data_IF_266520563600
#
_entry.id   IF_266520563600
#
_cell.length_a   1.000
_cell.length_b   1.000
_cell.length_c   1.000
_cell.angle_alpha   90.00
_cell.angle_beta   90.00
_cell.angle_gamma   90.00
#
_symmetry.space_group_name_H-M   'P 1'
#
loop_
_entity.id
_entity.type
_entity.pdbx_description
1 polymer ?
#
# COMPACT_ATOMS: atom_id res chain seq x y z
N UNK A 1 -14.57 21.34 42.92
CA UNK A 1 -14.96 21.11 41.09
C UNK A 1 -13.88 20.30 40.88
N UNK A 2 -13.71 19.15 40.32
CA UNK A 2 -12.26 18.45 40.29
C UNK A 2 -12.47 18.38 38.67
N UNK A 3 -11.29 18.54 37.76
CA UNK A 3 -11.11 18.59 36.81
C UNK A 3 -11.08 17.38 36.28
N UNK A 4 -11.78 17.70 35.21
CA UNK A 4 -11.99 16.44 33.74
C UNK A 4 -11.24 16.27 32.78
N UNK A 5 -10.00 15.43 33.14
CA UNK A 5 -9.30 14.97 31.46
C UNK A 5 -10.16 13.76 30.60
N UNK A 6 -10.09 14.57 29.62
CA UNK A 6 -10.17 13.47 28.15
C UNK A 6 -9.49 14.34 27.21
N UNK A 7 -8.61 14.04 26.09
CA UNK A 7 -8.13 13.60 25.08
C UNK A 7 -9.12 12.55 23.92
N UNK A 8 -8.85 13.23 22.97
CA UNK A 8 -9.23 12.51 21.62
C UNK A 8 -8.17 12.60 20.81
N UNK A 9 -7.01 11.68 20.23
CA UNK A 9 -6.07 12.49 19.47
C UNK A 9 -6.68 11.33 18.12
N UNK A 10 -6.86 11.98 16.85
CA UNK A 10 -7.04 10.93 15.94
C UNK A 10 -5.62 10.04 15.47
N UNK A 11 -5.30 9.20 15.28
CA UNK A 11 -4.36 8.84 15.08
C UNK A 11 -3.97 8.68 13.28
N UNK A 12 -4.67 8.29 12.54
CA UNK A 12 -5.15 8.18 11.22
C UNK A 12 -6.55 8.75 10.71
N UNK A 13 -6.63 9.06 9.44
CA UNK A 13 -7.97 9.11 8.97
C UNK A 13 -8.91 7.93 9.31
N UNK A 14 -10.21 7.90 9.74
CA UNK A 14 -11.16 7.00 10.37
C UNK A 14 -10.78 6.47 11.32
N UNK A 15 -9.32 6.57 12.00
CA UNK A 15 -9.07 5.57 13.49
C UNK A 15 -8.80 6.35 14.70
N UNK A 16 -9.54 7.21 16.06
CA UNK A 16 -9.57 8.01 16.97
C UNK A 16 -9.36 7.25 17.94
N UNK A 17 -8.40 7.38 18.82
CA UNK A 17 -7.93 6.85 20.19
C UNK A 17 -8.51 7.95 21.28
N UNK A 18 -9.05 7.56 21.90
CA UNK A 18 -10.01 8.48 22.89
C UNK A 18 -9.83 7.86 24.40
N UNK A 19 -9.20 8.81 25.47
CA UNK A 19 -8.39 8.30 26.36
C UNK A 19 -8.72 9.32 27.72
N UNK A 20 -8.99 9.24 29.03
CA UNK A 20 -10.15 9.68 30.12
C UNK A 20 -9.67 8.88 31.42
N UNK A 21 -9.51 9.64 32.62
CA UNK A 21 -9.86 8.66 33.66
C UNK A 21 -10.19 7.59 33.75
N UNK A 22 -11.45 7.19 33.15
CA UNK A 22 -11.99 5.99 32.86
C UNK A 22 -11.49 4.96 32.02
N UNK A 23 -10.37 5.07 31.48
CA UNK A 23 -9.44 4.02 30.27
C UNK A 23 -9.39 5.10 28.99
N UNK A 24 -9.34 3.76 28.15
CA UNK A 24 -8.77 4.24 26.67
C UNK A 24 -9.99 3.28 25.72
N UNK A 25 -9.90 3.55 24.55
CA UNK A 25 -11.06 3.36 23.67
C UNK A 25 -10.59 3.82 22.29
N UNK A 26 -10.59 2.83 21.25
CA UNK A 26 -9.93 3.31 20.30
C UNK A 26 -11.24 2.74 19.21
N UNK A 27 -11.73 4.17 18.16
CA UNK A 27 -12.61 4.14 17.43
C UNK A 27 -12.10 3.67 15.95
N UNK A 28 -12.50 2.43 15.35
CA UNK A 28 -11.92 2.35 13.47
C UNK A 28 -13.46 2.57 12.72
N UNK A 29 -13.42 3.50 11.54
CA UNK A 29 -14.04 3.30 10.63
C UNK A 29 -14.25 4.86 10.16
N UNK A 30 -15.27 4.86 8.96
CA UNK A 30 -15.57 5.68 7.80
C UNK A 30 -16.57 6.32 7.96
N UNK A 31 -17.21 7.59 7.81
CA UNK A 31 -18.48 7.97 7.45
C UNK A 31 -19.56 7.13 7.37
N UNK A 32 -20.07 6.71 7.99
CA UNK A 32 -21.60 5.67 7.98
C UNK A 32 -20.61 4.18 8.35
N UNK A 33 -19.38 3.91 8.54
CA UNK A 33 -19.48 2.66 9.12
C UNK A 33 -18.20 2.84 10.16
N UNK A 34 -18.38 2.70 11.59
CA UNK A 34 -17.83 3.43 12.57
C UNK A 34 -17.87 1.83 13.65
N UNK A 35 -16.76 1.02 14.16
CA UNK A 35 -16.84 0.49 15.04
C UNK A 35 -15.72 0.61 16.51
N UNK A 36 -15.68 0.49 17.44
CA UNK A 36 -15.65 1.67 18.87
C UNK A 36 -15.19 0.29 19.76
N UNK A 37 -13.81 0.45 20.25
CA UNK A 37 -13.66 -0.84 21.50
C UNK A 37 -13.39 0.07 22.60
N UNK A 38 -13.50 -0.60 24.19
CA UNK A 38 -13.49 0.77 24.80
C UNK A 38 -12.73 -0.87 25.88
N UNK A 39 -11.76 -0.08 26.47
CA UNK A 39 -10.71 -0.94 27.63
C UNK A 39 -11.92 -1.46 28.89
N UNK A 40 -13.04 -1.09 29.00
CA UNK A 40 -13.92 -1.69 30.12
C UNK A 40 -14.55 -2.94 29.69
N UNK A 41 -14.52 -2.96 28.66
CA UNK A 41 -15.37 -4.51 27.57
C UNK A 41 -16.27 -3.80 26.49
N UNK A 42 -16.42 -2.85 26.63
CA UNK A 42 -17.48 -2.06 25.78
C UNK A 42 -17.14 -1.96 24.35
N UNK A 43 -18.42 -2.66 23.60
CA UNK A 43 -18.04 -2.80 22.13
C UNK A 43 -18.84 -1.83 21.42
N UNK A 44 -18.90 -0.70 20.44
CA UNK A 44 -20.37 -0.41 19.64
C UNK A 44 -19.78 -0.15 18.29
N UNK A 45 -20.49 -0.74 17.85
CA UNK A 45 -20.97 -0.54 16.07
C UNK A 45 -21.94 -0.14 15.55
N UNK A 46 -21.98 0.91 14.71
CA UNK A 46 -22.49 1.42 14.06
C UNK A 46 -22.71 1.57 12.59
N UNK A 47 -23.77 1.21 12.17
CA UNK A 47 -23.89 1.27 10.72
C UNK A 47 -24.91 2.60 10.08
N UNK A 48 -24.40 3.31 9.06
CA UNK A 48 -25.52 4.31 8.43
C UNK A 48 -25.10 4.57 6.83
N UNK A 49 -26.65 5.09 6.82
CA UNK A 49 -25.81 5.61 4.60
C UNK A 49 -25.62 7.16 4.76
N UNK A 50 -24.51 7.35 4.71
CA UNK A 50 -24.07 8.79 4.62
C UNK A 50 -25.12 9.64 4.00
N UNK A 51 -25.44 10.51 4.30
CA UNK A 51 -26.57 11.79 3.41
C UNK A 51 -27.79 11.48 3.74
N UNK A 52 -27.99 9.87 4.10
CA UNK A 52 -29.87 9.70 4.18
C UNK A 52 -30.08 9.97 5.57
N UNK A 53 -29.90 9.91 6.51
CA UNK A 53 -30.17 10.30 8.04
C UNK A 53 -30.38 8.78 8.70
N UNK A 54 -30.38 7.72 7.77
CA UNK A 54 -30.68 6.54 8.59
C UNK A 54 -29.24 5.94 9.02
N UNK A 55 -29.45 5.05 10.48
CA UNK A 55 -28.23 4.75 10.61
C UNK A 55 -28.97 3.81 11.83
N UNK A 56 -28.52 3.10 12.38
CA UNK A 56 -27.90 1.54 13.17
C UNK A 56 -27.02 1.93 14.20
N UNK A 57 -27.32 1.55 15.37
CA UNK A 57 -26.37 1.37 16.24
C UNK A 57 -26.42 0.35 17.30
N UNK A 58 -25.32 -0.48 17.22
CA UNK A 58 -25.32 -1.25 18.29
C UNK A 58 -24.33 -1.08 19.74
N UNK A 59 -24.32 -1.31 20.86
CA UNK A 59 -23.60 -1.25 21.98
C UNK A 59 -23.75 -2.55 22.48
N UNK A 60 -22.46 -3.40 22.97
CA UNK A 60 -22.60 -4.70 23.62
C UNK A 60 -21.31 -4.54 24.84
N UNK A 61 -21.82 -4.67 25.82
CA UNK A 61 -20.77 -4.45 26.99
C UNK A 61 -20.70 -5.85 27.82
N UNK A 62 -19.61 -6.89 27.61
CA UNK A 62 -19.36 -7.90 28.48
C UNK A 62 -19.60 -8.51 30.12
N UNK A 63 -19.44 -6.61 29.97
CA UNK A 63 -19.33 -6.38 31.60
C UNK A 63 -20.62 -5.85 32.12
N UNK A 64 -21.48 -5.93 31.83
CA UNK A 64 -22.69 -5.11 32.57
C UNK A 64 -24.33 -5.84 32.50
N UNK A 65 -24.96 -5.77 33.07
CA UNK A 65 -26.62 -6.53 32.93
C UNK A 65 -27.18 -5.91 31.27
N UNK A 66 -27.99 -6.78 31.04
CA UNK A 66 -28.26 -6.79 29.27
C UNK A 66 -29.47 -5.56 29.58
N UNK A 67 -29.08 -4.80 28.71
CA UNK A 67 -30.55 -4.16 28.25
C UNK A 67 -31.77 -3.73 27.02
N UNK A 68 -33.00 -3.51 26.66
CA UNK A 68 -33.56 -3.95 25.87
C UNK A 68 -33.89 -2.84 25.16
N UNK A 69 -33.61 -2.91 23.46
CA UNK A 69 -33.53 -2.12 22.50
C UNK A 69 -35.58 -1.62 22.70
N UNK A 70 -35.72 -0.06 22.34
CA UNK A 70 -36.75 0.36 21.98
C UNK A 70 -36.43 0.82 20.25
N UNK A 71 -37.36 0.62 19.24
CA UNK A 71 -37.49 0.63 17.77
C UNK A 71 -37.66 2.35 17.40
N UNK A 72 -37.17 2.49 16.56
CA UNK A 72 -37.72 3.68 15.42
C UNK A 72 -37.36 4.01 14.21
N UNK A 73 -38.90 3.23 13.89
CA UNK A 73 -39.74 3.79 12.32
C UNK A 73 -38.82 4.36 11.09
N UNK A 74 -39.11 4.16 9.77
CA UNK A 74 -39.49 4.24 8.37
C UNK A 74 -39.33 5.95 8.11
N UNK A 75 -38.97 5.73 6.87
CA UNK A 75 -39.52 6.59 5.95
C UNK A 75 -38.43 7.65 5.09
N UNK A 76 -37.83 7.77 3.67
CA UNK A 76 -38.67 7.32 2.67
C UNK A 76 -37.85 7.04 1.15
N UNK A 77 -37.97 6.55 0.02
CA UNK A 77 -36.95 6.34 -1.12
C UNK A 77 -37.46 6.98 -2.62
N UNK A 78 -36.54 8.03 -3.70
CA UNK A 78 -36.64 8.18 -4.42
C UNK A 78 -35.67 7.55 -5.32
N UNK A 79 -35.97 7.37 -6.57
CA UNK A 79 -35.25 6.98 -7.83
C UNK A 79 -34.64 8.03 -8.83
N UNK A 80 -33.18 7.85 -9.43
CA UNK A 80 -32.92 8.51 -10.44
C UNK A 80 -32.73 7.32 -11.47
N UNK A 81 -32.90 7.64 -12.88
CA UNK A 81 -32.78 7.52 -14.08
C UNK A 81 -31.07 7.54 -14.88
N UNK A 82 -30.94 6.75 -15.23
CA UNK A 82 -29.80 6.63 -16.59
C UNK A 82 -29.48 6.89 -17.65
N UNK A 83 -28.70 8.24 -18.09
CA UNK A 83 -28.51 8.61 -19.34
C UNK A 83 -27.23 8.13 -19.59
N UNK A 84 -27.05 7.40 -20.72
CA UNK A 84 -25.63 6.39 -21.10
C UNK A 84 -25.20 7.19 -22.73
N UNK A 85 -24.19 7.63 -22.92
CA UNK A 85 -23.77 7.74 -24.19
C UNK A 85 -22.15 7.45 -24.57
N UNK A 86 -21.68 6.69 -25.38
CA UNK A 86 -20.59 5.85 -26.29
C UNK A 86 -19.24 6.34 -25.87
N UNK A 87 -18.73 4.76 -25.05
CA UNK A 87 -16.85 4.92 -25.06
C UNK A 87 -16.43 4.65 -26.45
N UNK A 88 -15.79 5.66 -26.81
CA UNK A 88 -14.47 5.33 -27.34
C UNK A 88 -13.36 4.91 -26.97
N UNK A 89 -12.96 3.33 -27.40
CA UNK A 89 -12.12 2.94 -27.23
C UNK A 89 -10.59 3.47 -27.78
N UNK A 90 -9.52 3.88 -27.55
CA UNK A 90 -7.84 3.74 -28.16
C UNK A 90 -7.54 2.67 -27.65
N UNK A 91 -6.93 2.13 -29.14
CA UNK A 91 -6.28 1.00 -29.04
C UNK A 91 -4.49 1.36 -28.75
N UNK A 92 -4.46 1.12 -27.44
CA UNK A 92 -2.69 1.32 -27.07
C UNK A 92 -1.89 -0.21 -27.04
N UNK A 93 -0.81 -0.03 -27.86
CA UNK A 93 0.35 -0.58 -28.14
C UNK A 93 0.84 -0.88 -27.18
N UNK A 94 2.07 -2.39 -26.29
CA UNK A 94 2.46 -2.24 -25.71
C UNK A 94 3.85 -1.09 -25.09
N UNK A 95 3.13 -0.10 -23.94
CA UNK A 95 3.79 1.16 -23.61
C UNK A 95 4.71 0.66 -22.09
N UNK A 96 6.35 0.30 -22.87
CA UNK A 96 7.23 0.34 -21.73
C UNK A 96 7.69 1.40 -21.27
N UNK A 97 7.19 1.01 -19.48
CA UNK A 97 7.90 2.56 -18.73
C UNK A 97 9.06 2.41 -19.06
N UNK A 98 9.83 3.77 -19.42
CA UNK A 98 11.34 4.26 -19.60
C UNK A 98 11.98 4.79 -18.46
N UNK A 99 12.47 4.30 -17.10
CA UNK A 99 13.50 5.04 -16.51
C UNK A 99 14.65 5.61 -17.10
N UNK A 100 15.46 6.91 -16.85
CA UNK A 100 16.31 7.32 -17.20
C UNK A 100 17.69 6.84 -16.75
N UNK A 101 19.09 7.21 -16.96
CA UNK A 101 20.21 6.08 -16.68
C UNK A 101 20.57 6.80 -14.73
N UNK A 102 21.25 6.10 -14.27
CA UNK A 102 21.54 6.61 -13.22
C UNK A 102 22.45 7.33 -12.53
N UNK A 103 22.46 7.68 -11.32
CA UNK A 103 23.01 8.77 -10.68
C UNK A 103 24.14 8.16 -9.86
N UNK A 104 25.56 8.43 -10.65
CA UNK A 104 26.88 7.49 -10.34
C UNK A 104 27.03 7.93 -9.20
N UNK A 105 26.64 7.01 -8.28
CA UNK A 105 27.05 6.65 -6.66
C UNK A 105 27.65 5.42 -6.45
N UNK A 106 28.45 5.22 -5.66
CA UNK A 106 28.80 3.56 -5.46
C UNK A 106 27.89 3.30 -4.36
N UNK A 107 27.63 2.24 -4.06
CA UNK A 107 26.89 1.69 -3.27
C UNK A 107 27.71 0.75 -1.89
N UNK A 108 27.72 1.60 -0.97
CA UNK A 108 28.65 1.00 0.19
C UNK A 108 28.14 -0.22 1.47
N UNK A 109 28.66 -0.91 1.57
CA UNK A 109 28.14 -1.98 2.72
C UNK A 109 26.70 -1.50 3.71
N UNK A 110 26.91 0.16 4.30
CA UNK A 110 26.15 0.30 5.34
C UNK A 110 24.48 1.15 4.56
N UNK A 111 24.89 1.36 2.91
CA UNK A 111 23.58 1.86 2.18
C UNK A 111 22.51 0.48 1.94
N UNK A 112 23.36 -0.79 1.70
CA UNK A 112 22.21 -1.78 1.21
C UNK A 112 21.68 -2.21 2.68
N UNK A 113 21.45 -2.05 4.01
CA UNK A 113 21.23 -2.44 5.34
C UNK A 113 19.88 -1.62 5.74
N UNK A 114 19.76 -0.60 4.82
CA UNK A 114 18.69 1.02 4.93
C UNK A 114 17.83 0.36 4.11
N UNK A 115 18.01 -0.14 2.85
CA UNK A 115 17.18 0.66 1.43
C UNK A 115 15.92 -0.11 1.58
N UNK A 116 15.47 -1.52 1.96
CA UNK A 116 14.24 -1.46 2.80
C UNK A 116 13.47 -0.82 3.75
N UNK A 117 14.29 0.02 4.16
CA UNK A 117 13.29 1.05 5.44
C UNK A 117 12.87 2.28 5.21
N UNK A 118 13.21 2.47 3.91
CA UNK A 118 12.64 3.92 3.08
C UNK A 118 11.40 3.48 2.45
N UNK A 119 10.60 4.04 1.83
CA UNK A 119 9.31 4.17 1.58
C UNK A 119 8.39 5.54 1.54
N UNK A 120 7.84 5.62 0.31
CA UNK A 120 7.33 7.05 0.10
C UNK A 120 5.67 6.55 1.05
N UNK A 121 4.96 7.92 1.16
CA UNK A 121 3.94 7.74 1.65
C UNK A 121 2.83 7.17 1.39
N UNK A 122 1.85 6.72 1.81
CA UNK A 122 0.64 5.80 1.07
C UNK A 122 -0.21 6.36 0.89
N UNK A 123 -1.00 6.33 -0.68
CA UNK A 123 -1.68 7.04 -1.18
C UNK A 123 -2.84 7.11 -1.04
N UNK A 124 -4.16 7.53 -0.23
CA UNK A 124 -5.46 7.29 -0.26
C UNK A 124 -6.06 7.94 -1.32
N UNK A 125 -6.34 6.91 -2.41
CA UNK A 125 -7.25 7.13 -3.57
C UNK A 125 -8.69 7.62 -3.25
N UNK A 126 -9.28 7.19 -1.97
CA UNK A 126 -10.55 7.05 -1.14
C UNK A 126 -10.76 8.44 -0.65
N UNK A 127 -9.67 9.02 -0.12
CA UNK A 127 -9.44 10.13 0.23
C UNK A 127 -9.16 11.47 -0.68
N UNK A 128 -8.48 11.25 -1.75
CA UNK A 128 -8.14 12.10 -2.82
C UNK A 128 -9.35 11.78 -3.72
N UNK A 129 -10.16 11.40 -4.19
CA UNK A 129 -11.36 11.24 -4.98
C UNK A 129 -12.51 11.94 -4.16
N UNK A 130 -12.88 11.72 -3.01
CA UNK A 130 -13.55 12.63 -2.30
C UNK A 130 -13.14 13.85 -2.13
N UNK A 131 -12.08 14.47 -1.69
CA UNK A 131 -11.14 16.11 -1.69
C UNK A 131 -10.69 16.88 -2.96
N UNK A 132 -11.35 17.34 -3.47
CA UNK A 132 -11.22 18.32 -4.43
C UNK A 132 -10.04 19.62 -4.59
N UNK A 133 -8.96 19.40 -2.99
CA UNK A 133 -8.58 20.52 -2.97
C UNK A 133 -8.05 19.91 -1.95
N UNK A 134 -6.56 19.99 -1.94
CA UNK A 134 -5.08 19.31 -1.12
C UNK A 134 -5.43 19.72 0.59
N UNK A 135 -5.12 19.15 1.41
CA UNK A 135 -5.54 19.03 2.52
C UNK A 135 -4.74 20.10 3.48
N UNK A 136 -3.88 20.91 2.42
CA UNK A 136 -2.82 21.95 2.83
C UNK A 136 -2.07 22.59 2.36
N UNK A 137 -1.34 23.64 2.26
CA UNK A 137 -0.52 24.59 1.37
C UNK A 137 0.93 23.66 1.42
N UNK A 138 1.37 22.56 2.18
CA UNK A 138 2.34 21.69 2.07
C UNK A 138 2.08 20.44 1.19
N UNK A 139 0.91 20.31 0.46
CA UNK A 139 0.96 19.45 -0.31
C UNK A 139 0.94 20.12 -1.87
N UNK A 140 1.93 19.65 -2.99
CA UNK A 140 1.95 20.52 -4.34
C UNK A 140 0.52 20.19 -5.14
N UNK A 141 -0.08 21.36 -5.48
CA UNK A 141 -1.50 21.89 -5.73
C UNK A 141 -1.99 20.90 -7.10
N UNK A 142 -0.84 20.73 -8.01
CA UNK A 142 -1.12 19.72 -9.24
C UNK A 142 -0.79 18.62 -9.53
N UNK A 143 0.15 18.09 -8.66
CA UNK A 143 0.20 16.72 -8.17
C UNK A 143 -0.73 16.29 -7.19
N UNK A 144 -1.95 16.83 -6.37
CA UNK A 144 -2.92 16.53 -5.84
C UNK A 144 -3.86 16.43 -6.87
N UNK A 145 -4.22 17.41 -8.18
CA UNK A 145 -4.91 17.48 -9.00
C UNK A 145 -4.96 16.10 -10.13
N UNK A 146 -3.56 16.14 -10.58
CA UNK A 146 -3.55 15.10 -11.46
C UNK A 146 -4.01 13.53 -11.04
N UNK A 147 -3.89 12.93 -9.16
CA UNK A 147 -4.06 11.94 -8.23
C UNK A 147 -5.77 12.09 -8.22
N UNK A 148 -6.41 13.65 -8.14
CA UNK A 148 -7.66 13.67 -7.95
C UNK A 148 -8.35 13.01 -9.50
N UNK A 149 -8.31 13.78 -10.67
CA UNK A 149 -8.51 13.59 -11.93
C UNK A 149 -8.47 11.77 -12.73
N UNK A 150 -7.60 11.22 -11.92
CA UNK A 150 -7.00 9.39 -12.38
C UNK A 150 -7.93 8.68 -11.00
N UNK A 151 -7.96 9.30 -9.33
CA UNK A 151 -8.43 8.76 -8.52
C UNK A 151 -9.72 7.61 -9.22
N UNK A 152 -10.78 8.10 -9.45
CA UNK A 152 -12.14 7.10 -10.32
C UNK A 152 -11.69 5.69 -10.69
N UNK A 153 -10.49 5.99 -11.70
CA UNK A 153 -10.10 5.25 -12.70
C UNK A 153 -8.92 4.52 -12.00
N UNK A 154 -8.53 4.56 -11.15
CA UNK A 154 -7.76 3.69 -9.93
C UNK A 154 -8.45 2.87 -9.07
N UNK A 155 -9.26 3.49 -8.36
CA UNK A 155 -10.47 2.70 -7.57
C UNK A 155 -11.17 1.55 -8.39
N UNK A 156 -11.57 1.52 -9.50
CA UNK A 156 -12.00 0.85 -10.26
C UNK A 156 -11.55 -0.11 -10.74
N UNK A 157 -9.78 -0.35 -10.67
CA UNK A 157 -8.97 -0.77 -10.89
C UNK A 157 -9.03 -0.47 -12.63
N UNK A 158 -8.97 0.56 -13.19
CA UNK A 158 -8.19 0.60 -14.41
C UNK A 158 -6.61 0.50 -14.75
N UNK A 159 -6.58 -0.59 -15.90
CA UNK A 159 -4.59 -1.13 -15.28
C UNK A 159 -4.45 -0.17 -16.44
N UNK A 160 -4.78 0.40 -17.04
CA UNK A 160 -4.08 1.81 -18.35
C UNK A 160 -3.50 3.40 -17.01
N UNK A 161 -4.63 3.10 -16.37
CA UNK A 161 -4.59 4.37 -15.29
C UNK A 161 -3.05 3.71 -14.13
N UNK A 162 -3.59 2.18 -14.09
CA UNK A 162 -1.93 2.16 -13.07
C UNK A 162 -0.91 2.22 -13.79
N UNK A 163 -0.97 1.75 -14.76
CA UNK A 163 0.51 2.32 -15.36
C UNK A 163 0.85 3.83 -16.42
N UNK A 164 -0.06 4.24 -16.51
CA UNK A 164 0.29 5.69 -16.49
C UNK A 164 0.86 6.63 -14.94
N UNK A 165 0.13 6.35 -14.00
CA UNK A 165 0.37 6.73 -13.13
C UNK A 165 1.88 6.16 -11.97
N UNK A 166 2.25 5.31 -12.86
CA UNK A 166 3.38 4.58 -12.43
C UNK A 166 4.28 4.90 -13.77
N UNK A 167 4.02 5.47 -14.52
CA UNK A 167 5.03 6.37 -15.95
C UNK A 167 4.94 7.75 -15.05
N UNK A 168 4.53 8.37 -14.86
CA UNK A 168 3.92 10.03 -14.58
C UNK A 168 4.41 10.17 -13.24
N UNK A 169 4.75 9.60 -11.82
CA UNK A 169 5.13 9.60 -10.80
C UNK A 169 6.53 8.95 -10.94
N UNK A 170 6.97 7.82 -11.45
CA UNK A 170 8.23 7.38 -11.41
C UNK A 170 8.62 6.92 -10.14
N UNK A 171 8.05 5.54 -9.34
CA UNK A 171 8.16 5.79 -7.72
C UNK A 171 9.42 4.90 -7.48
N UNK A 172 10.20 4.07 -8.31
CA UNK A 172 11.26 3.95 -8.02
C UNK A 172 12.66 4.46 -8.35
N UNK A 173 12.26 5.94 -8.62
CA UNK A 173 13.33 6.21 -9.44
C UNK A 173 14.87 6.64 -8.44
N UNK A 174 14.59 6.48 -7.17
CA UNK A 174 15.28 6.71 -6.11
C UNK A 174 16.74 5.64 -6.50
N UNK A 175 15.77 4.15 -6.85
CA UNK A 175 16.41 3.01 -6.33
C UNK A 175 17.12 2.11 -8.00
N UNK A 176 17.53 3.56 -8.88
CA UNK A 176 18.41 3.13 -10.35
C UNK A 176 19.34 3.13 -9.99
N UNK A 177 20.46 3.47 -8.58
CA UNK A 177 21.64 3.17 -7.99
C UNK A 177 21.61 1.74 -7.37
N UNK A 178 20.83 0.97 -7.34
CA UNK A 178 20.12 -0.30 -7.32
C UNK A 178 20.08 -1.16 -8.62
N UNK A 179 19.11 -0.99 -9.12
CA UNK A 179 18.27 -2.10 -10.40
C UNK A 179 18.47 -0.85 -11.36
N UNK A 180 18.41 -1.40 -12.24
CA UNK A 180 17.95 -0.85 -13.74
C UNK A 180 17.14 -1.75 -14.12
N UNK A 181 16.68 -0.87 -15.61
CA UNK A 181 15.46 -1.81 -16.84
C UNK A 181 14.26 -2.49 -15.57
N UNK A 182 13.90 -0.96 -14.82
CA UNK A 182 12.31 -1.75 -13.79
C UNK A 182 10.94 -1.70 -15.10
N UNK A 183 11.35 -2.85 -15.17
CA UNK A 183 9.68 -3.18 -16.19
C UNK A 183 8.30 -3.31 -15.32
N UNK A 184 7.27 -3.06 -15.87
CA UNK A 184 5.89 -2.63 -15.17
C UNK A 184 5.08 -4.12 -15.66
N UNK A 185 4.23 -4.75 -15.33
CA UNK A 185 2.91 -5.45 -15.85
C UNK A 185 2.09 -6.23 -14.92
N UNK A 186 1.13 -6.27 -15.72
CA UNK A 186 -0.08 -6.62 -15.01
C UNK A 186 -1.55 -7.40 -15.85
N UNK A 187 -2.13 -8.55 -15.59
CA UNK A 187 -3.33 -9.04 -16.54
C UNK A 187 -4.47 -8.44 -15.52
N UNK A 188 -4.08 -7.91 -13.88
CA UNK A 188 -5.24 -7.99 -13.29
C UNK A 188 -4.90 -6.76 -12.44
N UNK A 189 -6.26 -6.12 -11.76
CA UNK A 189 -6.19 -4.78 -10.96
C UNK A 189 -5.96 -5.03 -9.47
N UNK A 190 -5.90 -6.16 -9.26
CA UNK A 190 -5.64 -6.89 -7.87
C UNK A 190 -3.94 -7.38 -7.92
N UNK A 191 -3.14 -7.18 -8.47
CA UNK A 191 -1.63 -7.62 -9.12
C UNK A 191 -0.93 -6.59 -9.21
N UNK A 192 0.47 -6.59 -9.51
CA UNK A 192 1.65 -5.95 -10.16
C UNK A 192 2.73 -6.26 -10.02
N UNK A 193 3.11 -6.85 -11.46
CA UNK A 193 4.41 -7.28 -11.66
C UNK A 193 5.78 -6.34 -11.48
N UNK A 194 6.27 -6.60 -11.23
CA UNK A 194 8.06 -5.44 -11.68
C UNK A 194 9.10 -6.54 -11.79
N UNK A 195 9.63 -6.43 -12.71
CA UNK A 195 11.30 -6.71 -13.20
C UNK A 195 12.12 -5.84 -13.14
N UNK A 196 13.32 -6.11 -12.33
CA UNK A 196 14.52 -5.34 -12.46
C UNK A 196 16.26 -5.99 -12.79
N UNK A 197 16.93 -5.79 -13.33
CA UNK A 197 18.11 -5.99 -13.78
C UNK A 197 19.67 -5.34 -12.08
N UNK A 198 19.66 -5.91 -11.13
CA UNK A 198 21.24 -5.78 -9.94
C UNK A 198 21.66 -5.05 -11.24
N UNK A 199 21.76 -3.88 -10.21
CA UNK A 199 23.02 -2.76 -10.96
C UNK A 199 24.61 -3.71 -9.90
N UNK A 200 24.90 -4.80 -10.36
CA UNK A 200 25.57 -5.35 -9.98
C UNK A 200 27.46 -4.66 -9.86
N UNK A 201 27.77 -3.82 -10.68
CA UNK A 201 28.79 -3.14 -11.22
C UNK A 201 29.11 -2.17 -10.18
N UNK A 202 27.91 -1.59 -9.72
CA UNK A 202 27.78 -0.43 -8.68
C UNK A 202 27.95 -0.69 -7.38
N UNK A 203 28.52 -2.23 -7.12
CA UNK A 203 28.39 -2.55 -5.43
C UNK A 203 29.75 -3.18 -5.14
N UNK A 204 30.01 -2.62 -3.99
CA UNK A 204 31.34 -3.55 -3.57
C UNK A 204 31.09 -4.72 -2.29
N UNK A 205 30.69 -5.21 -3.00
CA UNK A 205 29.46 -6.31 -2.23
C UNK A 205 29.74 -7.96 -3.27
N UNK A 206 30.69 -9.14 -2.47
CA UNK A 206 31.13 -10.28 -3.25
C UNK A 206 29.43 -10.83 -3.70
N UNK A 207 28.84 -11.36 -4.68
CA UNK A 207 28.01 -12.01 -4.98
C UNK A 207 27.91 -13.56 -4.46
N UNK A 208 28.75 -13.83 -3.81
CA UNK A 208 28.77 -15.29 -2.99
C UNK A 208 28.66 -14.65 -1.68
N UNK A 209 28.36 -13.53 -0.88
CA UNK A 209 27.92 -13.33 0.52
C UNK A 209 26.69 -13.24 0.73
N UNK A 210 26.36 -13.24 1.58
CA UNK A 210 24.95 -13.36 2.49
C UNK A 210 24.26 -11.40 2.25
N UNK A 211 25.58 -10.82 2.29
CA UNK A 211 25.10 -9.37 2.44
C UNK A 211 24.96 -9.11 0.66
N UNK A 212 25.40 -9.87 -0.33
CA UNK A 212 24.75 -9.48 -1.49
C UNK A 212 23.04 -9.89 -1.40
N UNK A 213 22.94 -11.63 -0.76
CA UNK A 213 21.47 -11.83 -1.16
C UNK A 213 20.35 -10.99 -0.05
N UNK A 214 21.11 -10.38 0.38
CA UNK A 214 20.31 -9.03 1.69
C UNK A 214 19.88 -7.96 1.16
N UNK A 215 20.84 -7.66 0.20
CA UNK A 215 20.68 -6.13 -0.48
C UNK A 215 19.84 -6.89 -1.97
N UNK A 216 19.57 -7.61 -2.64
CA UNK A 216 18.48 -8.02 -3.61
C UNK A 216 17.35 -8.08 -2.77
N UNK A 217 17.22 -8.91 -1.86
CA UNK A 217 16.00 -9.19 -0.91
C UNK A 217 15.60 -7.97 -0.45
N UNK A 218 16.49 -7.10 -0.27
CA UNK A 218 16.30 -5.63 0.23
C UNK A 218 15.52 -4.75 -0.84
N UNK A 219 15.44 -4.57 -1.84
CA UNK A 219 15.40 -3.81 -3.15
C UNK A 219 14.22 -4.77 -3.83
N UNK A 220 14.25 -5.56 -3.76
CA UNK A 220 12.95 -6.94 -4.24
C UNK A 220 11.74 -6.24 -2.71
N UNK A 221 12.25 -5.68 -1.43
CA UNK A 221 10.86 -5.73 -1.05
C UNK A 221 10.66 -4.12 -0.67
N UNK A 222 11.57 -2.92 -0.93
CA UNK A 222 11.67 -1.69 -1.31
C UNK A 222 10.89 -1.73 -2.50
N UNK A 223 10.89 -2.13 -3.46
CA UNK A 223 9.69 -1.77 -4.76
C UNK A 223 8.84 -2.60 -4.85
N UNK A 224 8.17 -4.03 -3.84
CA UNK A 224 6.99 -3.89 -3.04
C UNK A 224 6.60 -2.86 -2.44
N UNK A 225 6.97 -2.67 -1.35
CA UNK A 225 6.84 -1.35 -0.40
C UNK A 225 5.97 0.06 -1.49
N UNK A 226 6.76 0.75 -2.32
CA UNK A 226 6.55 1.99 -3.00
C UNK A 226 5.16 1.46 -3.92
N UNK A 227 5.12 0.23 -4.08
CA UNK A 227 4.14 -0.48 -5.70
C UNK A 227 2.69 -0.77 -4.84
N UNK A 228 3.12 -0.82 -3.12
CA UNK A 228 1.91 -0.91 -1.79
C UNK A 228 1.19 0.69 -1.77
N UNK A 229 2.18 1.33 -1.46
CA UNK A 229 2.03 3.14 -1.16
C UNK A 229 1.10 3.71 -2.30
N UNK A 230 1.91 3.40 -3.79
CA UNK A 230 1.03 4.12 -5.00
C UNK A 230 -0.21 3.41 -5.11
N UNK A 231 -0.12 2.60 -4.91
CA UNK A 231 -1.61 1.35 -5.89
C UNK A 231 -2.11 0.25 -4.92
N UNK A 232 -3.49 0.50 -4.86
CA UNK A 232 -4.60 -0.36 -4.29
C UNK A 232 -4.66 -2.02 -4.55
N UNK A 233 -3.65 -2.28 -5.19
CA UNK A 233 -3.48 -3.52 -5.86
C UNK A 233 -3.22 -4.73 -4.30
N UNK A 234 -3.81 -6.20 -4.22
CA UNK A 234 -3.74 -7.18 -3.34
C UNK A 234 -2.18 -7.77 -3.29
N UNK A 235 -1.35 -7.91 -4.42
CA UNK A 235 -0.22 -8.63 -4.50
C UNK A 235 0.68 -7.64 -5.29
N UNK A 236 1.77 -7.76 -4.63
CA UNK A 236 3.40 -7.63 -5.62
C UNK A 236 3.89 -8.42 -6.05
N UNK A 237 4.22 -9.28 -7.19
CA UNK A 237 5.14 -10.25 -7.73
C UNK A 237 6.50 -9.36 -8.24
N UNK A 238 7.80 -9.07 -7.63
CA UNK A 238 9.00 -9.10 -7.79
C UNK A 238 9.84 -9.77 -8.57
N UNK A 239 10.56 -9.45 -9.83
CA UNK A 239 11.77 -10.21 -10.28
C UNK A 239 13.08 -9.59 -9.89
N UNK A 240 13.98 -9.94 -10.11
CA UNK A 240 15.16 -9.69 -9.86
C UNK A 240 16.00 -10.29 -10.52
N UNK A 241 16.41 -9.66 -11.50
CA UNK A 241 17.44 -10.43 -12.74
C UNK A 241 19.11 -10.24 -12.57
N UNK A 242 20.00 -11.00 -13.02
CA UNK A 242 21.58 -10.84 -12.74
C UNK A 242 21.74 -11.11 -14.11
N UNK A 243 22.49 -10.17 -14.86
CA UNK A 243 22.71 -9.90 -16.70
C UNK A 243 21.06 -10.51 -17.30
N UNK A 244 20.92 -11.47 -17.48
CA UNK A 244 20.12 -12.45 -18.24
C UNK A 244 19.16 -13.18 -17.01
N UNK A 245 19.70 -13.78 -16.34
CA UNK A 245 19.26 -14.71 -15.33
C UNK A 245 18.05 -14.34 -14.26
N UNK A 246 17.04 -14.75 -14.45
CA UNK A 246 16.18 -14.55 -13.09
C UNK A 246 16.93 -15.20 -11.86
N UNK A 247 17.10 -14.50 -10.70
CA UNK A 247 17.27 -15.07 -9.38
C UNK A 247 16.81 -15.36 -8.09
N UNK A 248 15.46 -13.92 -8.57
CA UNK A 248 14.51 -14.56 -7.23
C UNK A 248 13.56 -13.42 -7.84
N UNK A 249 12.17 -14.66 -7.65
CA UNK A 249 10.77 -14.12 -7.67
C UNK A 249 10.11 -14.11 -6.39
N UNK A 250 9.95 -13.50 -6.50
CA UNK A 250 8.80 -13.30 -4.83
C UNK A 250 7.54 -12.39 -5.09
N UNK A 251 5.94 -12.97 -4.49
CA UNK A 251 5.13 -12.69 -4.33
C UNK A 251 4.66 -12.04 -3.28
N UNK A 252 4.41 -10.93 -2.74
CA UNK A 252 4.53 -10.31 -1.57
C UNK A 252 2.77 -10.18 -1.65
N UNK A 253 1.86 -10.36 -0.83
CA UNK A 253 0.85 -10.31 -0.16
C UNK A 253 0.71 -9.26 0.96
N UNK A 254 -0.37 -8.02 0.36
CA UNK A 254 -0.82 -6.65 1.27
C UNK A 254 -0.72 -6.95 2.53
N UNK A 255 -1.46 -7.54 2.92
CA UNK A 255 -1.98 -8.49 4.47
C UNK A 255 -1.07 -8.62 5.12
N UNK A 256 -0.27 -9.63 4.50
CA UNK A 256 1.02 -9.97 5.05
C UNK A 256 2.22 -9.10 5.44
N UNK A 257 2.75 -8.14 4.27
CA UNK A 257 3.52 -7.59 4.15
C UNK A 257 3.34 -6.18 5.14
N UNK A 258 1.96 -5.97 5.00
CA UNK A 258 1.68 -4.58 6.10
C UNK A 258 1.80 -4.93 7.69
N UNK A 259 2.17 -6.40 7.72
CA UNK A 259 2.30 -6.64 9.24
C UNK A 259 3.75 -6.31 9.78
N UNK A 260 4.82 -6.60 8.41
CA UNK A 260 5.92 -6.42 8.97
C UNK A 260 6.75 -5.19 9.25
N UNK A 261 7.61 -5.19 10.40
CA UNK A 261 8.61 -4.02 11.01
C UNK A 261 9.71 -4.20 10.64
N UNK A 262 9.73 -3.38 9.41
CA UNK A 262 10.78 -2.97 8.13
C UNK A 262 12.17 -2.38 8.85
N UNK A 263 12.00 -1.41 10.09
CA UNK A 263 13.62 -1.51 10.97
C UNK A 263 13.78 -2.60 11.53
N UNK A 264 13.34 -3.47 11.97
CA UNK A 264 13.71 -4.75 12.48
C UNK A 264 13.63 -6.03 12.04
N UNK A 265 13.57 -5.85 10.26
CA UNK A 265 13.59 -7.25 9.38
C UNK A 265 14.97 -7.93 9.02
N UNK A 266 15.29 -8.72 9.01
CA UNK A 266 16.45 -9.57 8.40
C UNK A 266 15.70 -9.55 6.96
N UNK A 267 15.76 -9.34 5.74
CA UNK A 267 15.55 -9.17 3.96
C UNK A 267 15.23 -10.85 4.01
N UNK A 268 16.56 -11.47 3.90
CA UNK A 268 16.52 -13.02 3.20
C UNK A 268 15.63 -13.59 3.93
N UNK A 269 15.78 -13.83 5.31
CA UNK A 269 15.08 -14.53 6.09
C UNK A 269 13.34 -13.60 5.98
N UNK A 270 13.13 -12.56 5.47
CA UNK A 270 11.86 -11.80 5.61
C UNK A 270 11.26 -12.54 3.89
N UNK A 271 11.99 -12.76 3.16
CA UNK A 271 11.09 -13.37 1.52
C UNK A 271 10.57 -14.91 1.70
N UNK A 272 11.18 -15.63 2.88
CA UNK A 272 10.83 -16.77 3.49
C UNK A 272 9.60 -16.51 4.15
N UNK A 273 8.76 -15.79 3.82
CA UNK A 273 7.27 -15.34 4.79
C UNK A 273 6.64 -15.63 3.50
N UNK A 274 6.91 -14.94 2.60
CA UNK A 274 5.88 -15.43 0.95
C UNK A 274 6.27 -16.60 0.07
N UNK A 275 5.34 -16.75 -1.08
CA UNK A 275 5.51 -17.48 -1.87
C UNK A 275 6.66 -16.81 -3.18
N UNK A 276 7.93 -17.78 -2.82
CA UNK A 276 8.53 -16.93 -3.94
C UNK A 276 9.72 -18.36 -3.89
N UNK A 277 10.20 -18.00 -5.03
CA UNK A 277 11.41 -19.12 -5.67
C UNK A 277 13.12 -18.21 -5.71
N UNK A 278 13.64 -18.90 -4.86
CA UNK A 278 15.12 -18.12 -4.66
C UNK A 278 15.69 -19.13 -4.16
N UNK A 279 17.07 -19.43 -5.01
CA UNK A 279 18.37 -20.60 -4.25
C UNK A 279 19.54 -19.81 -4.40
N UNK A 280 20.09 -19.85 -2.93
CA UNK A 280 21.61 -19.34 -2.66
C UNK A 280 22.24 -20.75 -2.27
N UNK A 281 23.82 -20.52 -2.36
CA UNK A 281 24.56 -20.99 -1.82
C UNK A 281 25.72 -20.61 -1.92
N UNK A 282 26.86 -21.14 -2.06
CA UNK A 282 28.43 -20.91 -1.53
C UNK A 282 28.83 -20.17 -2.30
N UNK A 283 28.39 -20.48 -4.33
CA UNK A 283 28.85 -20.18 -4.75
C UNK A 283 27.66 -18.83 -5.86
N UNK A 284 26.79 -18.39 -4.71
CA UNK A 284 26.08 -17.19 -4.90
C UNK A 284 24.41 -17.90 -5.25
N UNK A 285 23.61 -16.92 -5.87
CA UNK A 285 22.41 -16.58 -6.80
C UNK A 285 22.50 -18.06 -7.61
N UNK A 286 21.60 -18.29 -7.72
CA UNK A 286 21.01 -19.49 -8.79
C UNK A 286 19.98 -18.85 -9.88
N UNK A 287 20.25 -19.60 -10.88
CA UNK A 287 18.91 -19.27 -11.68
C UNK A 287 17.70 -20.50 -11.51
N UNK A 288 16.89 -20.02 -10.99
CA UNK A 288 15.06 -20.05 -10.66
C UNK A 288 14.13 -19.84 -11.90
N UNK A 289 12.78 -20.33 -11.97
CA UNK A 289 11.62 -20.17 -12.72
C UNK A 289 11.31 -18.85 -12.27
N UNK A 290 10.78 -18.38 -12.82
CA UNK A 290 9.71 -17.01 -12.61
C UNK A 290 8.30 -17.69 -11.72
N UNK A 291 7.56 -17.06 -10.96
CA UNK A 291 6.47 -17.36 -10.30
C UNK A 291 5.37 -16.71 -11.26
N UNK A 292 4.70 -17.84 -11.96
CA UNK A 292 3.59 -17.51 -12.95
C UNK A 292 2.17 -17.74 -11.48
N UNK A 293 0.91 -16.63 -11.59
CA UNK A 293 0.44 -16.79 -11.05
C UNK A 293 -1.21 -15.92 -11.42
#
# INVERSE_FOLDING_TARGET
MGLRFRKSISIMPGIKLNYGKTGMSISAGVPGFRKTFHSSGRTTTSVGIPGTGISYVKTENKNGPPRNQRQTRNESSTYYESVSDPVATPNYNESKVQYDEPISKQVTKSVSADIHKKADDVIDWTEIMVSPRSPDSSFDADLWKYFHDVSAKVLSGDIDTYLQVINDIKPLNDLLNYGTGFEFGTDSPLKMEVEFQINSDNIDISKNSTEYQDYVCSVAIRVARDIFALLPVKNVIVHATDSETDILSVCFDKKTFSGLKFNLIDPSETINKFKHNMEFDGDGFKCIERIIN
#
